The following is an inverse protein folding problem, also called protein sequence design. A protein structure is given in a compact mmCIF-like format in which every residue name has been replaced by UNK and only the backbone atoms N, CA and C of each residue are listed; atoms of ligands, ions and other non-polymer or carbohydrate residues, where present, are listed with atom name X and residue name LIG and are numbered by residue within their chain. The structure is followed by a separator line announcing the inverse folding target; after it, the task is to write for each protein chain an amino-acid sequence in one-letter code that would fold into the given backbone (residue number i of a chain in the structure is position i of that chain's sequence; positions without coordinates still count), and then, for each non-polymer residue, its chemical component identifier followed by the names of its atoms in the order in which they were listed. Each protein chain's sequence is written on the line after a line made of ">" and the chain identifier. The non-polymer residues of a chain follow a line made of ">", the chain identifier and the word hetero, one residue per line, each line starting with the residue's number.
data_IF_064093236432
#
_entry.id   IF_064093236432
#
_cell.length_a   1.000
_cell.length_b   1.000
_cell.length_c   1.000
_cell.angle_alpha   90.00
_cell.angle_beta   90.00
_cell.angle_gamma   90.00
#
_symmetry.space_group_name_H-M   'P 1'
#
loop_
_entity.id
_entity.type
_entity.pdbx_description
1 polymer ?
#
# COMPACT_ATOMS: atom_id res chain seq x y z
N UNK A 1 -11.89 3.11 -11.85
CA UNK A 1 -11.23 3.60 -11.05
C UNK A 1 -10.89 4.80 -11.51
N UNK A 2 -11.46 6.09 -10.96
CA UNK A 2 -11.04 7.37 -11.14
C UNK A 2 -9.73 7.41 -10.23
N UNK A 3 -8.73 6.92 -10.48
CA UNK A 3 -7.77 7.43 -9.27
C UNK A 3 -6.92 8.10 -10.09
N UNK A 4 -6.65 9.44 -9.18
CA UNK A 4 -5.25 10.21 -9.65
C UNK A 4 -4.36 9.86 -8.50
N UNK A 5 -3.11 9.86 -9.19
CA UNK A 5 -2.21 9.55 -8.44
C UNK A 5 -1.77 10.23 -7.50
N UNK A 6 -1.64 9.66 -6.37
CA UNK A 6 -1.22 10.25 -5.31
C UNK A 6 0.41 10.48 -5.12
N UNK A 7 0.35 12.34 -4.63
CA UNK A 7 1.41 12.93 -5.18
C UNK A 7 2.50 12.26 -4.75
N UNK A 8 4.08 12.12 -5.74
CA UNK A 8 4.63 11.21 -5.18
C UNK A 8 5.36 9.95 -5.25
N UNK A 9 3.91 9.80 -5.58
CA UNK A 9 4.04 7.68 -5.89
C UNK A 9 4.63 7.35 -7.16
N UNK A 10 4.93 8.40 -8.00
CA UNK A 10 6.05 7.41 -9.18
C UNK A 10 7.39 7.82 -8.22
N UNK A 11 7.57 8.46 -7.99
CA UNK A 11 8.75 9.68 -7.61
C UNK A 11 9.37 8.48 -6.40
N UNK A 12 8.42 8.15 -5.19
CA UNK A 12 9.18 7.03 -4.54
C UNK A 12 9.24 5.92 -5.05
N UNK A 13 8.43 5.32 -6.27
CA UNK A 13 8.25 3.63 -6.49
C UNK A 13 9.70 3.68 -7.27
N UNK A 14 10.30 4.47 -7.90
CA UNK A 14 11.27 4.64 -9.06
C UNK A 14 12.58 4.66 -8.40
N UNK A 15 12.31 5.51 -7.00
CA UNK A 15 13.45 5.92 -6.60
C UNK A 15 13.92 4.40 -5.61
N UNK A 16 12.83 3.75 -4.71
CA UNK A 16 13.27 3.50 -3.61
C UNK A 16 13.17 1.51 -4.45
N UNK A 17 12.57 1.33 -5.73
CA UNK A 17 12.89 0.05 -6.05
C UNK A 17 13.74 -0.85 -6.30
N UNK A 18 14.88 -0.42 -5.97
CA UNK A 18 16.01 -1.09 -5.62
C UNK A 18 16.43 -1.39 -3.81
N UNK A 19 15.37 -0.94 -2.76
CA UNK A 19 15.71 -1.11 -1.70
C UNK A 19 14.70 -1.77 -1.11
N UNK A 20 13.40 -1.58 -1.68
CA UNK A 20 12.13 -2.15 -0.90
C UNK A 20 11.33 -2.92 -2.73
N UNK A 21 10.57 -4.58 -2.14
CA UNK A 21 9.80 -5.17 -2.60
C UNK A 21 8.35 -4.60 -2.79
N UNK A 22 7.75 -4.14 -3.98
CA UNK A 22 6.32 -3.16 -3.98
C UNK A 22 5.48 -4.78 -4.12
N UNK A 23 4.49 -4.60 -3.92
CA UNK A 23 2.81 -4.90 -4.14
C UNK A 23 1.63 -3.81 -3.89
N UNK A 24 0.66 -4.11 -4.80
CA UNK A 24 -0.76 -3.46 -4.59
C UNK A 24 -1.86 -4.20 -3.85
N UNK A 25 -2.40 -3.67 -3.60
CA UNK A 25 -3.45 -4.63 -2.65
C UNK A 25 -4.75 -3.02 -3.01
N UNK A 26 -5.74 -3.13 -3.07
CA UNK A 26 -6.43 -2.31 -3.58
C UNK A 26 -7.64 -2.80 -3.22
N UNK A 27 -9.23 -2.01 -3.06
CA UNK A 27 -10.73 -2.39 -3.57
C UNK A 27 -11.26 -2.45 -4.43
N UNK A 28 -10.43 -2.04 -5.24
CA UNK A 28 -10.57 -1.45 -6.93
C UNK A 28 -11.18 -3.05 -7.90
N UNK A 29 -11.59 -3.33 -8.59
CA UNK A 29 -11.59 -4.43 -9.17
C UNK A 29 -10.33 -4.92 -10.27
N UNK A 30 -10.02 -6.15 -10.10
CA UNK A 30 -8.82 -6.96 -10.54
C UNK A 30 -8.66 -6.30 -11.77
N UNK A 31 -9.13 -6.57 -12.48
CA UNK A 31 -8.93 -6.17 -14.07
C UNK A 31 -8.66 -4.83 -13.88
N UNK A 32 -9.36 -4.12 -14.13
CA UNK A 32 -9.75 -2.66 -13.92
C UNK A 32 -8.30 -2.07 -13.15
N UNK A 33 -7.98 -2.38 -12.19
CA UNK A 33 -6.87 -1.95 -11.65
C UNK A 33 -5.90 -2.26 -12.11
N UNK A 34 -5.13 -3.78 -13.16
CA UNK A 34 -3.75 -3.94 -13.86
C UNK A 34 -4.38 -3.08 -15.36
N UNK A 35 -5.31 -2.61 -15.60
CA UNK A 35 -5.55 -1.70 -16.61
C UNK A 35 -4.84 -0.58 -16.05
N UNK A 36 -5.18 0.01 -15.21
CA UNK A 36 -4.80 1.75 -14.38
C UNK A 36 -3.09 1.23 -14.49
N UNK A 37 -2.91 0.46 -13.68
CA UNK A 37 -1.35 0.24 -13.65
C UNK A 37 -0.52 0.60 -14.76
N UNK A 38 -0.82 -0.95 -15.76
CA UNK A 38 -0.31 -0.63 -17.37
C UNK A 38 -0.45 0.65 -18.03
N UNK A 39 -1.52 1.28 -18.02
CA UNK A 39 -1.89 2.56 -18.73
C UNK A 39 -0.78 3.93 -18.09
N UNK A 40 -0.37 3.78 -16.59
CA UNK A 40 0.51 4.92 -16.23
C UNK A 40 1.74 4.22 -15.80
N UNK A 41 2.16 3.14 -16.33
CA UNK A 41 3.67 2.22 -16.63
C UNK A 41 4.56 2.09 -15.17
N UNK A 42 3.38 1.38 -14.58
CA UNK A 42 3.59 1.18 -13.41
C UNK A 42 2.93 -0.16 -12.43
N UNK A 43 3.04 -0.89 -13.46
CA UNK A 43 2.70 -2.13 -13.42
C UNK A 43 3.97 -3.22 -13.12
N UNK A 44 5.11 -2.93 -13.27
CA UNK A 44 6.36 -3.96 -13.31
C UNK A 44 7.06 -3.32 -11.65
N UNK A 45 6.42 -1.97 -11.29
CA UNK A 45 7.09 -2.07 -9.90
C UNK A 45 6.61 -2.96 -8.94
N UNK A 46 5.46 -3.64 -9.18
CA UNK A 46 4.80 -4.54 -8.08
C UNK A 46 5.04 -5.95 -8.25
N UNK A 47 5.44 -6.68 -6.93
CA UNK A 47 5.45 -8.37 -7.56
C UNK A 47 4.01 -8.51 -7.39
N UNK A 48 3.30 -8.33 -7.12
CA UNK A 48 1.67 -8.76 -7.25
C UNK A 48 0.88 -7.06 -7.05
N UNK A 49 -0.32 -7.40 -7.84
CA UNK A 49 -1.39 -6.51 -8.03
C UNK A 49 -2.50 -7.17 -8.07
N UNK A 50 -3.51 -7.17 -6.59
CA UNK A 50 -4.47 -7.57 -6.33
C UNK A 50 -5.30 -6.88 -5.91
N UNK A 51 -6.28 -7.27 -6.46
CA UNK A 51 -8.04 -6.23 -6.21
C UNK A 51 -9.32 -7.34 -5.84
N UNK A 52 -10.23 -6.62 -5.81
CA UNK A 52 -11.97 -7.20 -5.90
C UNK A 52 -11.98 -8.46 -6.87
N UNK A 53 -12.81 -9.22 -6.54
CA UNK A 53 -13.70 -9.35 -5.42
C UNK A 53 -13.19 -9.95 -4.30
N UNK A 54 -11.73 -10.49 -3.90
CA UNK A 54 -11.17 -11.21 -2.86
C UNK A 54 -11.06 -10.03 -1.93
N UNK A 55 -11.38 -9.89 -0.94
CA UNK A 55 -11.05 -8.77 0.03
C UNK A 55 -9.80 -8.27 0.48
N UNK A 56 -9.34 -7.02 0.81
CA UNK A 56 -8.15 -6.72 1.08
C UNK A 56 -7.10 -7.56 2.11
N UNK A 57 -8.02 -7.99 3.33
CA UNK A 57 -7.41 -9.20 4.22
C UNK A 57 -7.24 -10.37 3.56
N UNK A 58 -8.09 -10.95 2.88
CA UNK A 58 -7.73 -12.18 2.15
C UNK A 58 -6.51 -11.65 1.20
N UNK A 59 -6.20 -10.88 0.52
CA UNK A 59 -5.60 -10.68 0.01
C UNK A 59 -4.14 -10.36 0.08
N UNK A 60 -4.03 -9.31 1.22
CA UNK A 60 -2.48 -9.25 2.02
C UNK A 60 -2.15 -10.50 2.59
N UNK A 61 -2.86 -11.94 3.11
CA UNK A 61 -2.73 -12.79 3.52
C UNK A 61 -1.82 -13.76 2.36
N UNK A 62 -3.10 -13.73 1.55
CA UNK A 62 -2.20 -14.84 -0.13
C UNK A 62 -0.78 -14.00 -0.48
N UNK A 63 -0.91 -12.88 -0.88
CA UNK A 63 0.32 -11.98 -0.93
C UNK A 63 1.48 -12.50 0.22
N UNK A 64 1.54 -12.34 1.32
CA UNK A 64 2.62 -12.73 2.60
C UNK A 64 3.02 -14.03 2.17
N UNK A 65 2.22 -14.99 1.78
CA UNK A 65 2.17 -16.67 1.59
C UNK A 65 3.00 -16.99 0.32
N UNK A 66 2.25 -16.40 -0.56
CA UNK A 66 3.09 -16.21 -2.17
C UNK A 66 4.33 -15.78 -2.19
N UNK A 67 4.70 -14.85 -2.11
CA UNK A 67 5.97 -14.01 -2.11
C UNK A 67 6.54 -14.21 -1.29
N UNK A 68 6.32 -15.02 -0.12
CA UNK A 68 7.49 -15.48 0.56
C UNK A 68 7.71 -14.45 2.32
N UNK A 69 6.78 -13.48 2.36
CA UNK A 69 7.06 -12.28 2.72
C UNK A 69 6.40 -12.25 4.30
N UNK A 70 7.44 -11.97 5.16
CA UNK A 70 7.00 -11.88 6.82
C UNK A 70 6.59 -10.76 7.06
N UNK A 71 5.41 -10.83 7.87
CA UNK A 71 4.29 -9.55 8.30
C UNK A 71 5.50 -8.40 9.08
N UNK A 72 6.50 -9.18 9.96
CA UNK A 72 7.13 -8.04 10.89
C UNK A 72 8.01 -7.35 9.93
N UNK A 73 8.65 -7.41 8.56
CA UNK A 73 9.24 -6.62 7.76
C UNK A 73 8.54 -6.41 6.68
N UNK A 74 6.96 -6.47 6.42
CA UNK A 74 6.73 -6.02 5.74
C UNK A 74 5.22 -4.20 6.49
N UNK A 75 4.73 -3.38 5.64
CA UNK A 75 4.27 -2.45 5.91
C UNK A 75 3.52 -2.26 5.09
N UNK A 76 2.13 -1.81 5.15
CA UNK A 76 1.20 -1.39 4.66
C UNK A 76 0.81 -0.05 4.67
N UNK A 77 0.88 0.56 3.54
CA UNK A 77 0.32 2.40 3.58
C UNK A 77 -0.91 2.18 2.71
N UNK A 78 -2.20 2.97 3.48
CA UNK A 78 -3.17 2.83 3.19
C UNK A 78 -4.09 4.26 3.64
N UNK A 79 -5.32 4.84 3.56
CA UNK A 79 -6.16 5.87 3.26
C UNK A 79 -7.26 5.56 4.24
N UNK A 80 -7.89 4.43 4.77
CA UNK A 80 -8.93 3.79 5.13
C UNK A 80 -8.95 3.10 6.11
N UNK A 81 -9.83 2.91 6.99
CA UNK A 81 -10.04 1.86 8.49
C UNK A 81 -10.08 0.31 7.71
N UNK A 82 -10.61 0.54 6.59
CA UNK A 82 -10.55 -1.15 6.35
C UNK A 82 -9.15 -1.30 5.39
N UNK A 83 -8.25 -0.62 5.14
CA UNK A 83 -6.49 -0.92 5.22
C UNK A 83 -6.23 -1.40 6.21
N UNK A 84 -6.14 -0.53 7.67
CA UNK A 84 -5.65 -0.31 8.84
C UNK A 84 -6.34 -1.93 9.39
N UNK A 85 -7.62 -2.06 8.96
CA UNK A 85 -8.49 -3.37 9.45
C UNK A 85 -7.38 -4.73 9.50
N UNK A 86 -7.10 -4.48 7.64
CA UNK A 86 -6.84 -5.49 7.04
C UNK A 86 -5.25 -5.80 7.20
N UNK A 87 -4.26 -5.18 7.84
CA UNK A 87 -3.29 -5.38 8.00
C UNK A 87 -3.05 -5.65 9.44
N UNK A 88 -3.93 -5.30 10.53
CA UNK A 88 -4.37 -5.41 11.93
C UNK A 88 -3.93 -7.10 11.70
N UNK A 89 -4.86 -7.83 10.75
CA UNK A 89 -5.78 -8.62 10.40
C UNK A 89 -4.73 -9.80 10.41
N UNK A 90 -3.42 -9.28 9.54
CA UNK A 90 -2.28 -9.93 8.77
C UNK A 90 -1.37 -9.70 9.53
N UNK A 91 -1.45 -8.73 10.71
CA UNK A 91 0.06 -8.89 11.71
C UNK A 91 1.07 -7.93 10.84
N UNK A 92 0.20 -6.62 10.08
CA UNK A 92 1.55 -5.98 9.17
C UNK A 92 1.41 -4.91 9.96
N UNK A 93 2.73 -4.00 9.98
CA UNK A 93 2.57 -2.78 10.26
C UNK A 93 1.80 -1.83 9.46
N UNK A 94 1.26 -0.70 9.52
CA UNK A 94 0.68 0.12 9.13
C UNK A 94 0.87 1.97 9.04
N UNK A 95 0.96 2.25 8.05
CA UNK A 95 0.76 4.14 7.97
C UNK A 95 0.11 4.51 7.08
N UNK A 96 -0.78 5.12 7.72
CA UNK A 96 -1.84 5.81 7.17
C UNK A 96 -1.63 7.03 5.92
N UNK A 97 -2.23 7.05 4.93
CA UNK A 97 -1.96 8.35 3.88
C UNK A 97 -3.03 9.43 4.52
N UNK A 98 -2.61 10.73 4.40
CA UNK A 98 -3.84 11.70 5.31
C UNK A 98 -4.40 11.76 3.62
N UNK A 99 -5.76 11.25 3.96
CA UNK A 99 -6.51 11.83 2.72
C UNK A 99 -7.60 12.67 2.73
N UNK A 100 -7.74 12.82 3.99
CA UNK A 100 -8.91 13.50 4.84
C UNK A 100 -10.35 12.22 5.27
N UNK A 101 -10.21 11.30 4.94
CA UNK A 101 -11.11 10.35 5.14
C UNK A 101 -10.92 9.71 6.85
N UNK A 102 -9.80 9.95 7.32
CA UNK A 102 -9.19 9.12 8.66
C UNK A 102 -7.98 10.39 9.52
N UNK A 103 -8.93 10.41 10.41
CA UNK A 103 -8.06 11.33 11.49
C UNK A 103 -6.99 10.38 12.28
N UNK A 104 -5.76 9.91 11.32
CA UNK A 104 -4.80 9.02 12.11
C UNK A 104 -4.58 9.56 13.42
N UNK A 105 -4.14 10.98 13.18
CA UNK A 105 -3.23 11.27 14.42
C UNK A 105 -4.29 10.87 15.53
N UNK A 106 -5.40 11.19 15.55
CA UNK A 106 -6.39 10.81 17.02
C UNK A 106 -6.33 9.41 16.92
N UNK A 107 -6.34 8.41 16.07
CA UNK A 107 -6.11 7.34 16.52
C UNK A 107 -4.81 6.74 16.89
N UNK A 108 -3.84 7.80 17.13
CA UNK A 108 -2.41 7.50 17.22
C UNK A 108 -1.37 6.72 16.38
N UNK A 109 -2.08 6.40 15.11
CA UNK A 109 -1.31 5.72 14.14
C UNK A 109 -0.60 6.78 13.08
N UNK A 110 0.60 6.00 12.99
CA UNK A 110 1.66 6.90 11.69
C UNK A 110 1.09 7.49 10.41
N UNK A 111 1.25 8.49 10.13
CA UNK A 111 0.68 8.77 8.81
C UNK A 111 1.64 9.84 8.07
N UNK A 112 1.10 10.09 6.48
CA UNK A 112 2.38 10.86 6.04
C UNK A 112 1.32 11.59 5.23
N UNK A 113 1.57 12.41 4.84
CA UNK A 113 0.33 13.71 3.89
C UNK A 113 0.56 13.11 2.46
N UNK A 114 1.69 12.63 1.97
CA UNK A 114 1.73 11.61 0.75
C UNK A 114 3.18 10.77 0.67
N UNK A 115 3.16 10.57 -0.72
CA UNK A 115 4.39 9.48 -0.76
C UNK A 115 5.79 10.18 -0.70
N UNK A 116 5.83 11.32 -0.82
CA UNK A 116 7.44 12.13 -0.85
C UNK A 116 7.91 12.56 0.98
N UNK A 117 6.89 12.07 1.86
CA UNK A 117 7.52 11.71 2.94
C UNK A 117 7.56 10.65 3.38
N UNK A 118 7.03 9.81 3.11
CA UNK A 118 6.91 7.95 3.15
C UNK A 118 8.33 7.26 3.09
N UNK A 119 9.29 7.98 2.84
CA UNK A 119 10.68 7.34 2.92
C UNK A 119 11.24 7.85 4.61
N UNK A 120 11.29 8.76 5.02
CA UNK A 120 11.72 9.18 6.28
C UNK A 120 10.55 8.32 7.00
N UNK A 121 9.59 8.84 6.68
CA UNK A 121 8.18 7.63 7.97
C UNK A 121 9.21 6.23 8.09
N UNK A 122 9.31 5.63 6.66
CA UNK A 122 10.21 4.05 6.78
C UNK A 122 11.12 4.23 7.56
N UNK A 123 12.13 5.33 7.48
CA UNK A 123 13.42 5.00 8.17
C UNK A 123 13.01 5.63 10.21
N UNK A 124 12.08 6.15 10.40
CA UNK A 124 11.88 6.13 11.46
C UNK A 124 11.24 5.37 12.36
N UNK A 125 10.41 4.04 11.10
CA UNK A 125 9.60 2.57 12.04
C UNK A 125 10.84 2.01 12.43
N UNK A 126 12.50 1.92 11.59
CA UNK A 126 13.07 1.04 11.57
C UNK A 126 13.91 1.00 13.19
#
# INVERSE_FOLDING_TARGET
>A
IDAKPVKGSLEFLTQNVSSFNFALVSGSDQSELIKVCRARGINNFFKEILGSPVDKKENLAQLLKNLKWKASETVYVGDSRNDLEAARANFIDFIGRNSGLVDWGFMGIPSVPDFLSLKETLDLQQ
#
